data_IF_528077054731
#
_entry.id   IF_528077054731
#
_cell.length_a   1.000
_cell.length_b   1.000
_cell.length_c   1.000
_cell.angle_alpha   90.00
_cell.angle_beta   90.00
_cell.angle_gamma   90.00
#
_symmetry.space_group_name_H-M   'P 1'
#
loop_
_entity.id
_entity.type
_entity.pdbx_description
1 polymer ?
#
# COMPACT_ATOMS: atom_id res chain seq x y z
N UNK A 1 7.66 -5.21 11.20
CA UNK A 1 6.92 -5.88 10.15
C UNK A 1 7.50 -6.12 9.17
N UNK A 2 6.97 -7.36 8.17
CA UNK A 2 7.48 -8.05 7.16
C UNK A 2 6.40 -7.26 6.12
N UNK A 3 7.43 -7.42 4.68
CA UNK A 3 6.85 -6.86 3.88
C UNK A 3 7.39 -5.73 3.15
N UNK A 4 7.57 -5.22 1.82
CA UNK A 4 8.07 -4.10 1.07
C UNK A 4 7.20 -3.15 1.18
N UNK A 5 7.42 -1.97 1.74
CA UNK A 5 6.77 -0.91 1.99
C UNK A 5 5.64 -0.48 1.13
N UNK A 6 5.51 -0.42 0.08
CA UNK A 6 4.38 -0.17 -0.93
C UNK A 6 3.50 -1.21 -1.32
N UNK A 7 3.13 -2.12 -0.80
CA UNK A 7 2.60 -3.12 -0.71
C UNK A 7 1.69 -3.53 0.84
N UNK A 8 1.48 -2.74 1.90
CA UNK A 8 1.95 -2.78 3.21
C UNK A 8 0.20 -2.16 2.72
N UNK A 9 -0.81 -2.73 3.75
CA UNK A 9 -2.05 -2.37 3.97
C UNK A 9 -2.33 -1.17 4.82
N UNK A 10 -3.73 -0.19 5.06
CA UNK A 10 -3.04 0.84 6.07
C UNK A 10 -3.58 0.50 7.19
N UNK A 11 -3.95 -1.07 7.28
CA UNK A 11 -4.34 -1.56 8.92
C UNK A 11 -3.64 -2.10 9.43
N UNK A 12 -2.91 -2.70 8.83
CA UNK A 12 -0.94 -3.29 8.97
C UNK A 12 -0.46 -1.99 9.66
N UNK A 13 -0.14 -0.58 8.88
CA UNK A 13 0.27 0.42 9.09
C UNK A 13 -0.09 0.84 10.72
N UNK A 14 -1.56 0.74 10.95
CA UNK A 14 -2.06 1.17 12.09
C UNK A 14 -2.23 0.17 13.24
N UNK A 15 -1.26 -0.97 12.69
CA UNK A 15 -1.36 -1.51 13.86
C UNK A 15 -2.74 -2.07 14.39
N UNK A 16 -3.50 -2.09 13.28
CA UNK A 16 -4.61 -3.01 13.69
C UNK A 16 -4.93 -4.50 13.47
N UNK A 17 -5.74 -4.74 13.93
CA UNK A 17 -6.16 -6.63 13.43
C UNK A 17 -6.06 -6.99 12.28
N UNK A 18 -5.04 -7.64 11.63
CA UNK A 18 -5.01 -7.89 10.37
C UNK A 18 -5.62 -9.22 9.90
N UNK A 19 -5.94 -9.90 8.72
CA UNK A 19 -6.44 -11.25 8.33
C UNK A 19 -6.38 -10.92 6.96
N UNK A 20 -7.51 -11.86 6.55
CA UNK A 20 -7.43 -11.67 4.83
C UNK A 20 -7.56 -10.99 3.76
N UNK A 21 -8.31 -9.49 4.29
CA UNK A 21 -8.44 -8.36 3.41
C UNK A 21 -6.74 -7.88 3.25
N UNK A 22 -6.00 -8.13 3.95
CA UNK A 22 -4.71 -7.75 3.47
C UNK A 22 -4.11 -8.18 2.06
N UNK A 23 -4.69 -9.24 1.81
CA UNK A 23 -4.37 -9.79 0.42
C UNK A 23 -4.91 -9.19 -0.69
N UNK A 24 -5.93 -9.01 -0.66
CA UNK A 24 -7.08 -7.93 -1.26
C UNK A 24 -6.36 -6.68 -1.74
N UNK A 25 -5.88 -6.39 -0.89
CA UNK A 25 -4.77 -4.82 -1.18
C UNK A 25 -3.76 -4.99 -1.91
N UNK A 26 -2.84 -5.79 -1.37
CA UNK A 26 -2.11 -6.23 -2.18
C UNK A 26 -2.09 -6.69 -3.38
N UNK A 27 -3.10 -7.26 -3.80
CA UNK A 27 -3.71 -7.69 -5.67
C UNK A 27 -4.38 -5.97 -6.31
N UNK A 28 -4.47 -5.13 -5.06
CA UNK A 28 -5.02 -4.10 -5.81
C UNK A 28 -3.69 -3.19 -6.29
N UNK A 29 -2.70 -3.40 -5.58
CA UNK A 29 -1.30 -2.72 -5.80
C UNK A 29 -1.03 -3.30 -7.29
N UNK A 30 -1.01 -4.40 -6.94
CA UNK A 30 -0.38 -5.76 -7.98
C UNK A 30 -0.97 -5.29 -9.69
N UNK A 31 -2.75 -5.26 -9.84
CA UNK A 31 -3.01 -4.89 -10.57
C UNK A 31 -2.91 -3.67 -11.08
N UNK A 32 -2.65 -2.64 -9.96
CA UNK A 32 -2.30 -1.22 -11.05
C UNK A 32 -1.00 -1.15 -11.19
N UNK A 33 -0.33 -1.70 -10.68
CA UNK A 33 1.51 -1.46 -11.61
C UNK A 33 1.14 -2.60 -12.67
N UNK A 34 0.39 -3.84 -13.09
CA UNK A 34 0.51 -4.69 -14.28
C UNK A 34 -0.95 -3.35 -15.46
N UNK A 35 -1.17 -2.11 -14.69
CA UNK A 35 -2.07 -1.80 -16.03
C UNK A 35 -1.33 -0.62 -16.08
N UNK A 36 -0.42 -0.01 -14.95
CA UNK A 36 0.35 1.41 -15.69
C UNK A 36 1.93 1.44 -15.47
N UNK A 37 2.36 0.54 -15.71
CA UNK A 37 3.95 -0.13 -15.50
C UNK A 37 4.64 0.63 -13.84
N UNK A 38 3.72 1.40 -12.99
CA UNK A 38 4.42 1.56 -11.99
C UNK A 38 3.32 1.67 -10.81
N UNK A 39 3.52 1.78 -8.93
CA UNK A 39 3.14 1.60 -8.43
C UNK A 39 2.23 2.73 -7.58
N UNK A 40 0.94 2.38 -7.44
CA UNK A 40 0.23 3.49 -7.19
C UNK A 40 0.52 4.47 -5.76
N UNK A 41 1.79 3.72 -4.97
CA UNK A 41 1.60 4.93 -3.60
C UNK A 41 3.66 4.42 -3.57
N UNK A 42 3.90 6.08 -4.10
CA UNK A 42 5.69 5.90 -3.82
C UNK A 42 5.76 7.08 -3.40
N UNK A 43 7.44 6.85 -2.23
CA UNK A 43 7.77 8.40 -1.76
C UNK A 43 8.95 7.63 -1.64
N UNK A 44 9.93 8.66 -1.49
CA UNK A 44 11.06 8.88 -1.06
C UNK A 44 11.64 8.52 0.80
N UNK A 45 10.50 9.46 0.90
CA UNK A 45 9.91 9.28 2.21
C UNK A 45 9.24 8.39 2.88
N UNK A 46 9.92 7.13 3.56
CA UNK A 46 8.79 6.47 4.07
C UNK A 46 7.99 6.71 4.88
N UNK A 47 8.11 8.01 5.73
CA UNK A 47 6.53 8.33 6.43
C UNK A 47 5.31 9.17 5.38
N UNK A 48 5.45 9.73 4.58
CA UNK A 48 4.80 10.03 3.45
C UNK A 48 3.92 9.25 2.91
N UNK A 49 4.74 7.79 2.40
CA UNK A 49 4.32 6.74 1.70
C UNK A 49 3.36 6.06 2.65
N UNK A 50 3.90 5.81 4.02
CA UNK A 50 2.62 5.83 4.99
C UNK A 50 1.37 6.44 5.22
N UNK A 51 1.54 7.33 5.26
CA UNK A 51 0.71 8.69 5.11
C UNK A 51 -0.42 8.57 3.88
N UNK A 52 0.20 8.19 2.47
CA UNK A 52 -0.77 7.94 1.05
C UNK A 52 -1.23 6.90 1.35
N UNK A 53 -0.67 5.51 2.16
CA UNK A 53 -1.28 4.62 2.14
C UNK A 53 -1.99 4.60 2.73
N UNK A 54 -2.17 5.43 4.38
CA UNK A 54 -3.15 5.38 5.09
C UNK A 54 -4.10 6.35 4.56
N UNK A 55 -3.98 7.11 3.63
CA UNK A 55 -5.27 7.99 3.19
C UNK A 55 -5.66 7.06 1.84
N UNK A 56 -5.26 6.38 1.65
CA UNK A 56 -5.82 5.64 0.64
C UNK A 56 -5.67 6.69 -0.78
N UNK A 57 -4.52 7.64 -0.87
CA UNK A 57 -3.98 8.96 -1.82
C UNK A 57 -3.25 8.00 -3.11
N UNK A 58 -3.77 7.60 -3.55
CA UNK A 58 -2.86 6.89 -5.40
C UNK A 58 -2.79 7.82 -6.49
N UNK A 59 -1.73 7.97 -7.09
CA UNK A 59 -1.51 8.41 -8.20
C UNK A 59 -2.58 8.48 -9.12
N UNK A 60 -3.40 8.73 -10.01
CA UNK A 60 -4.29 8.68 -10.71
C UNK A 60 -4.06 9.03 -12.35
#
# INVERSE_FOLDING_TARGET
>A
FAGTPGYLSPEVLKKEPYGKPVDIWACGVILYILLVGYPPFWDEDQHRLYNQIKAGAYDV
#
